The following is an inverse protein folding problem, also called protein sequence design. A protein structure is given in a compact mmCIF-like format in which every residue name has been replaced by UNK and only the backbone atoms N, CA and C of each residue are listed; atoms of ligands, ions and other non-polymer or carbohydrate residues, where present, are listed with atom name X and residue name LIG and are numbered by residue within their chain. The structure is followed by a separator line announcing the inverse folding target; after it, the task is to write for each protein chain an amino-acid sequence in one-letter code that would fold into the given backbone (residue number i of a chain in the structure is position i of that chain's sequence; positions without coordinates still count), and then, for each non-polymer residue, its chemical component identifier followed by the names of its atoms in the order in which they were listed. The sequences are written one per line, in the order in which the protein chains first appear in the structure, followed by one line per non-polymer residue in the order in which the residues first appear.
data_IF_667262336410
#
_entry.id   IF_667262336410
#
_cell.length_a   1.000
_cell.length_b   1.000
_cell.length_c   1.000
_cell.angle_alpha   90.00
_cell.angle_beta   90.00
_cell.angle_gamma   90.00
#
_symmetry.space_group_name_H-M   'P 1'
#
loop_
_entity.id
_entity.type
_entity.pdbx_description
1 polymer ?
#
# COMPACT_ATOMS: atom_id res chain seq x y z
N UNK A 1 22.24 16.96 -2.64
CA UNK A 1 20.84 18.29 -2.56
C UNK A 1 21.56 18.97 -3.19
N UNK A 2 21.25 18.92 -4.89
CA UNK A 2 21.43 19.55 -5.80
C UNK A 2 21.02 21.16 -5.66
N UNK A 3 22.42 22.22 -5.90
CA UNK A 3 21.98 23.64 -5.60
C UNK A 3 21.43 24.44 -6.90
N UNK A 4 20.35 23.63 -7.14
CA UNK A 4 19.44 24.10 -8.44
C UNK A 4 18.19 24.15 -7.73
N UNK A 5 17.84 23.97 -6.80
CA UNK A 5 16.34 23.61 -6.34
C UNK A 5 16.72 25.69 -5.37
N UNK A 6 17.84 25.76 -4.76
CA UNK A 6 18.07 27.19 -4.55
C UNK A 6 18.53 28.23 -5.17
N UNK A 7 18.80 28.25 -6.51
CA UNK A 7 19.06 28.94 -6.78
C UNK A 7 17.77 29.61 -8.39
N UNK A 8 16.83 28.62 -9.02
CA UNK A 8 16.11 28.78 -9.91
C UNK A 8 14.90 29.45 -8.98
N UNK A 9 14.00 30.27 -10.40
CA UNK A 9 12.71 30.91 -9.59
C UNK A 9 11.29 30.07 -8.77
N UNK A 10 10.93 30.43 -8.05
CA UNK A 10 9.78 29.33 -7.62
C UNK A 10 9.00 28.79 -8.21
N UNK A 11 8.63 29.27 -9.70
CA UNK A 11 7.53 28.63 -10.55
C UNK A 11 7.99 27.39 -10.89
N UNK A 12 9.45 27.81 -12.16
CA UNK A 12 10.13 26.59 -12.83
C UNK A 12 10.15 25.34 -11.59
N UNK A 13 11.19 25.18 -10.73
CA UNK A 13 11.13 24.23 -9.55
C UNK A 13 10.19 23.92 -9.04
N UNK A 14 8.74 24.67 -8.76
CA UNK A 14 7.58 23.43 -7.96
C UNK A 14 7.07 23.03 -9.66
N UNK A 15 7.16 23.56 -10.50
CA UNK A 15 6.51 22.75 -12.16
C UNK A 15 7.41 21.51 -12.15
N UNK A 16 8.44 21.29 -11.78
CA UNK A 16 9.57 20.19 -12.32
C UNK A 16 9.54 19.10 -11.21
N UNK A 17 8.97 19.38 -10.03
CA UNK A 17 8.25 18.46 -8.88
C UNK A 17 7.02 18.22 -8.89
N UNK A 18 6.37 18.91 -8.84
CA UNK A 18 5.10 18.99 -9.24
C UNK A 18 4.30 18.15 -10.23
N UNK A 19 5.07 17.98 -11.83
CA UNK A 19 4.29 17.58 -12.65
C UNK A 19 4.80 15.95 -12.95
N UNK A 20 5.79 15.61 -12.40
CA UNK A 20 5.85 14.06 -12.43
C UNK A 20 4.58 13.71 -11.38
N UNK A 21 5.18 14.36 -9.86
CA UNK A 21 4.10 13.51 -9.26
C UNK A 21 2.87 14.00 -9.38
N UNK A 22 2.35 14.79 -10.12
CA UNK A 22 0.97 14.58 -10.28
C UNK A 22 0.41 13.99 -12.13
N UNK A 23 1.04 13.67 -12.57
CA UNK A 23 1.16 13.01 -14.13
C UNK A 23 1.01 11.34 -13.10
N UNK A 24 2.07 10.86 -12.10
CA UNK A 24 1.93 9.59 -11.15
C UNK A 24 0.29 9.39 -10.88
N UNK A 25 0.05 10.43 -10.04
CA UNK A 25 -1.62 10.63 -9.71
C UNK A 25 -2.32 10.37 -10.61
N UNK A 26 -2.30 10.86 -11.77
CA UNK A 26 -3.14 10.57 -12.85
C UNK A 26 -3.22 8.79 -13.82
N UNK A 27 -1.80 8.46 -13.51
CA UNK A 27 -1.86 7.31 -13.83
C UNK A 27 -2.05 6.42 -12.66
N UNK A 28 -2.07 6.17 -11.50
CA UNK A 28 -2.53 5.93 -10.61
C UNK A 28 -4.49 5.72 -10.12
N UNK A 29 -5.03 6.69 -10.66
CA UNK A 29 -6.62 6.65 -11.09
C UNK A 29 -6.77 6.25 -12.18
N UNK A 30 -6.06 5.79 -13.43
CA UNK A 30 -6.59 5.24 -14.60
C UNK A 30 -6.00 3.93 -14.55
N UNK A 31 -5.20 3.22 -13.46
CA UNK A 31 -5.30 2.15 -13.35
C UNK A 31 -6.21 1.57 -12.50
N UNK A 32 -6.79 2.47 -11.27
CA UNK A 32 -7.94 1.79 -10.39
C UNK A 32 -9.33 2.05 -11.58
N UNK A 33 -9.55 2.79 -12.44
CA UNK A 33 -10.63 2.64 -13.38
C UNK A 33 -10.49 1.33 -13.98
N UNK A 34 -9.27 1.58 -14.89
CA UNK A 34 -9.63 -0.04 -15.92
C UNK A 34 -9.62 -1.03 -14.93
N UNK A 35 -8.74 -1.27 -13.46
CA UNK A 35 -9.29 -2.62 -13.12
C UNK A 35 -10.66 -3.09 -12.94
N UNK A 36 -11.41 -1.57 -11.94
CA UNK A 36 -12.60 -2.02 -11.88
C UNK A 36 -13.83 -2.01 -13.31
N UNK A 37 -13.06 -1.60 -14.42
CA UNK A 37 -13.83 -1.56 -15.37
C UNK A 37 -14.06 -3.19 -15.81
N UNK A 38 -12.82 -3.87 -15.79
CA UNK A 38 -12.32 -4.92 -16.50
C UNK A 38 -12.82 -6.31 -15.39
N UNK A 39 -13.24 -6.01 -14.19
CA UNK A 39 -14.02 -6.56 -13.08
C UNK A 39 -15.33 -6.51 -13.26
N UNK A 40 -15.94 -5.45 -14.04
CA UNK A 40 -17.11 -5.21 -13.82
C UNK A 40 -18.03 -5.87 -15.38
N UNK A 41 -16.97 -6.08 -15.89
CA UNK A 41 -16.85 -7.00 -17.55
C UNK A 41 -17.30 -8.46 -16.93
N UNK A 42 -16.87 -8.92 -16.00
CA UNK A 42 -16.50 -10.07 -15.62
C UNK A 42 -18.24 -10.89 -14.99
N UNK A 43 -19.00 -9.78 -14.48
CA UNK A 43 -20.30 -9.73 -14.09
C UNK A 43 -20.58 -9.10 -12.85
N UNK A 44 -21.92 -9.06 -12.03
CA UNK A 44 -22.21 -8.09 -11.27
C UNK A 44 -22.09 -8.54 -9.99
N UNK A 45 -21.95 -10.38 -9.81
CA UNK A 45 -21.35 -10.92 -8.40
C UNK A 45 -19.99 -10.31 -8.20
N UNK A 46 -18.92 -10.73 -9.19
CA UNK A 46 -17.63 -10.04 -9.27
C UNK A 46 -17.16 -8.81 -8.93
N UNK A 47 -18.19 -8.15 -9.61
CA UNK A 47 -17.93 -6.34 -9.03
C UNK A 47 -18.41 -6.39 -7.26
N UNK A 48 -19.72 -6.92 -7.67
CA UNK A 48 -20.10 -7.03 -5.48
C UNK A 48 -18.59 -7.53 -4.79
N UNK A 49 -18.03 -8.53 -5.37
CA UNK A 49 -17.20 -9.23 -4.68
C UNK A 49 -16.14 -8.31 -4.07
N UNK A 50 -15.65 -7.49 -5.42
CA UNK A 50 -14.18 -6.39 -5.07
C UNK A 50 -15.07 -5.58 -4.46
N UNK A 51 -16.51 -5.07 -4.06
CA UNK A 51 -16.61 -3.60 -3.38
C UNK A 51 -16.88 -4.65 -1.98
N UNK A 52 -17.38 -5.40 -1.72
CA UNK A 52 -17.06 -6.67 0.06
C UNK A 52 -15.16 -5.91 -0.07
N UNK A 53 -14.83 -6.57 -0.73
CA UNK A 53 -13.08 -6.75 -0.36
C UNK A 53 -12.21 -5.45 -0.27
N UNK A 54 -12.70 -3.66 -0.67
CA UNK A 54 -12.52 -2.75 -0.59
C UNK A 54 -11.85 -2.27 0.68
N UNK A 55 -13.44 -2.13 1.56
CA UNK A 55 -13.22 -2.21 3.17
C UNK A 55 -11.33 -2.73 4.10
N UNK A 56 -11.79 -3.98 3.87
CA UNK A 56 -10.67 -4.60 4.39
C UNK A 56 -9.80 -4.25 3.57
N UNK A 57 -9.42 -4.27 2.20
CA UNK A 57 -8.23 -3.81 1.86
C UNK A 57 -7.73 -2.10 2.19
N UNK A 58 -8.89 -1.22 3.00
CA UNK A 58 -8.43 -0.10 3.27
C UNK A 58 -8.34 -0.17 4.63
N UNK A 59 -8.47 -0.99 5.34
CA UNK A 59 -8.00 -1.23 6.91
C UNK A 59 -6.74 -1.81 6.79
N UNK A 60 -5.79 -2.58 5.79
CA UNK A 60 -4.91 -3.44 5.40
C UNK A 60 -4.00 -2.10 4.83
N UNK A 61 -4.09 -1.46 4.38
CA UNK A 61 -3.32 -0.58 3.92
C UNK A 61 -3.35 0.73 4.67
N UNK A 62 -4.14 1.39 5.36
CA UNK A 62 -4.10 1.95 6.56
C UNK A 62 -3.22 1.76 7.72
N UNK A 63 -3.22 0.20 8.03
CA UNK A 63 -2.02 -0.13 8.66
C UNK A 63 -0.84 -0.20 8.23
N UNK A 64 -0.69 -0.18 6.80
CA UNK A 64 0.93 -0.19 6.74
C UNK A 64 1.46 0.91 6.38
N UNK A 65 0.47 1.78 5.88
CA UNK A 65 0.64 3.49 5.57
C UNK A 65 1.33 4.07 6.78
N UNK A 66 0.20 3.86 8.13
CA UNK A 66 0.75 3.91 9.42
C UNK A 66 2.04 4.05 10.04
N UNK A 67 2.39 2.52 10.24
CA UNK A 67 3.56 1.77 10.73
C UNK A 67 4.72 2.25 9.41
N UNK A 68 4.92 2.49 7.88
CA UNK A 68 6.09 3.13 6.91
C UNK A 68 5.83 4.60 7.72
N UNK A 69 5.01 5.38 7.85
CA UNK A 69 5.32 6.76 8.67
C UNK A 69 5.97 6.91 9.78
N UNK A 70 5.38 5.75 10.80
CA UNK A 70 6.08 6.09 12.14
C UNK A 70 7.55 5.45 12.19
N UNK A 71 8.05 4.55 11.33
CA UNK A 71 9.54 3.98 10.86
C UNK A 71 9.83 5.42 9.85
N UNK A 72 9.43 5.62 9.05
CA UNK A 72 10.32 7.13 8.25
C UNK A 72 10.60 7.71 9.01
N UNK A 73 9.81 8.82 9.84
CA UNK A 73 9.88 9.53 11.01
C UNK A 73 11.17 9.62 12.13
N UNK A 74 11.12 8.38 12.51
CA UNK A 74 12.30 7.61 13.14
C UNK A 74 13.59 7.55 12.07
N UNK A 75 13.81 6.97 11.09
CA UNK A 75 15.04 6.88 10.34
C UNK A 75 15.58 8.47 9.95
N UNK A 76 14.38 9.38 9.88
CA UNK A 76 14.63 10.80 9.01
C UNK A 76 15.49 11.19 10.48
N UNK A 77 14.74 11.32 11.75
CA UNK A 77 15.16 11.85 12.99
C UNK A 77 17.13 11.47 13.06
N UNK A 78 17.35 10.21 12.65
CA UNK A 78 18.39 9.75 13.38
C UNK A 78 19.30 10.22 11.59
N UNK A 79 19.17 10.48 10.48
CA UNK A 79 19.54 10.85 9.37
C UNK A 79 20.05 12.46 10.35
N UNK A 80 19.13 13.32 10.33
CA UNK A 80 19.06 14.59 10.72
C UNK A 80 19.78 14.53 11.87
N UNK A 81 20.64 13.80 12.97
CA UNK A 81 21.23 13.89 14.43
C UNK A 81 22.95 13.29 13.39
N UNK A 82 22.82 12.97 11.82
CA UNK A 82 24.22 12.88 11.59
C UNK A 82 24.56 11.23 12.13
N UNK A 83 23.48 10.26 12.74
CA UNK A 83 23.94 8.99 13.25
C UNK A 83 23.69 7.83 12.15
N UNK A 84 24.32 7.68 10.81
CA UNK A 84 24.57 7.35 9.76
C UNK A 84 24.35 5.59 10.48
N UNK A 85 25.38 5.19 11.45
CA UNK A 85 25.32 3.88 11.39
C UNK A 85 24.03 3.26 12.52
N UNK A 86 23.35 4.06 13.38
CA UNK A 86 21.59 4.37 14.08
C UNK A 86 20.91 4.25 12.56
N UNK A 87 21.19 4.67 11.50
CA UNK A 87 19.90 5.34 10.52
C UNK A 87 19.77 3.74 9.93
N UNK A 88 21.17 3.17 9.93
CA UNK A 88 21.21 2.07 8.71
C UNK A 88 20.68 0.47 9.90
N UNK A 89 20.85 0.97 10.83
CA UNK A 89 20.55 -0.33 12.16
C UNK A 89 18.98 -0.11 12.02
N UNK A 90 18.42 1.50 12.21
CA UNK A 90 16.84 1.17 12.15
C UNK A 90 16.39 0.83 11.09
N UNK A 91 16.66 1.55 9.87
CA UNK A 91 16.38 0.71 8.95
C UNK A 91 16.34 -0.39 8.55
N UNK A 92 16.98 -1.84 8.71
CA UNK A 92 17.49 -2.78 8.84
C UNK A 92 16.20 -3.66 9.62
N UNK A 93 16.02 -2.61 10.92
CA UNK A 93 14.98 -3.66 11.92
C UNK A 93 13.36 -3.32 11.58
N UNK A 94 13.24 -2.09 10.61
CA UNK A 94 12.26 -1.95 10.24
C UNK A 94 11.84 -2.84 9.06
N UNK A 95 12.82 -2.93 8.11
CA UNK A 95 12.31 -3.90 6.93
C UNK A 95 11.72 -5.37 8.01
N UNK A 96 12.67 -6.09 9.02
CA UNK A 96 12.48 -7.37 9.64
C UNK A 96 11.11 -7.25 10.46
N UNK A 97 10.71 -6.19 10.60
CA UNK A 97 9.43 -5.74 11.45
C UNK A 97 8.12 -5.68 10.43
N UNK A 98 8.25 -5.09 9.20
CA UNK A 98 7.73 -5.06 8.18
C UNK A 98 7.52 -6.71 7.48
N UNK A 99 8.19 -7.46 7.03
CA UNK A 99 8.29 -8.62 6.62
C UNK A 99 7.74 -9.51 8.03
N UNK A 100 7.85 -9.49 9.51
CA UNK A 100 7.02 -9.95 10.60
C UNK A 100 6.05 -10.11 10.38
N UNK A 101 5.40 -8.70 10.42
CA UNK A 101 3.92 -7.75 10.07
C UNK A 101 3.22 -8.16 9.49
N UNK A 102 4.03 -8.75 7.89
CA UNK A 102 3.55 -9.31 6.75
C UNK A 102 2.66 -10.20 7.05
N UNK A 103 3.61 -10.90 7.61
CA UNK A 103 3.57 -12.85 7.77
C UNK A 103 2.21 -13.10 8.44
N UNK A 104 2.33 -11.64 9.94
CA UNK A 104 1.44 -11.98 10.89
C UNK A 104 -0.33 -11.56 10.13
N UNK A 105 -0.20 -10.34 9.81
CA UNK A 105 -1.59 -10.05 9.21
C UNK A 105 -1.71 -10.96 8.18
N UNK A 106 -1.13 -11.20 6.80
CA UNK A 106 -1.53 -12.25 6.06
C UNK A 106 -2.06 -13.67 6.85
N UNK A 107 -1.29 -14.02 7.21
CA UNK A 107 -1.83 -15.22 8.44
C UNK A 107 -3.53 -15.30 9.01
N UNK A 108 -3.28 -14.16 9.99
CA UNK A 108 -4.97 -13.72 10.77
C UNK A 108 -5.58 -12.91 9.49
N UNK A 109 -5.46 -12.42 8.63
CA UNK A 109 -6.08 -12.01 7.21
C UNK A 109 -7.10 -13.40 7.15
N UNK A 110 -6.42 -14.78 6.94
CA UNK A 110 -6.41 -15.75 6.37
C UNK A 110 -8.14 -16.82 7.21
N UNK A 111 -7.51 -16.06 8.22
CA UNK A 111 -8.28 -16.82 9.34
C UNK A 111 -9.76 -16.52 9.70
N UNK A 112 -9.41 -15.26 9.45
CA UNK A 112 -10.60 -14.46 9.95
C UNK A 112 -11.62 -13.86 8.98
N UNK A 113 -10.92 -14.06 7.53
CA UNK A 113 -11.66 -13.88 6.34
C UNK A 113 -13.15 -14.73 5.88
N UNK A 114 -13.15 -15.69 6.60
CA UNK A 114 -14.82 -16.45 6.15
C UNK A 114 -15.29 -15.58 7.85
N UNK A 115 -15.21 -15.50 8.69
CA UNK A 115 -16.08 -14.83 9.34
C UNK A 115 -16.46 -13.19 9.26
N UNK A 116 -15.45 -12.46 8.77
CA UNK A 116 -15.44 -11.31 8.14
C UNK A 116 -16.38 -11.14 6.97
N UNK A 117 -16.13 -12.26 6.02
CA UNK A 117 -16.60 -11.97 4.49
C UNK A 117 -18.64 -12.31 5.35
N UNK A 118 -18.47 -13.32 6.00
CA UNK A 118 -20.07 -13.87 6.09
C UNK A 118 -20.62 -12.69 7.28
N UNK A 119 -19.93 -11.79 8.24
CA UNK A 119 -20.45 -10.56 8.63
C UNK A 119 -20.66 -9.55 8.03
N UNK A 120 -19.86 -9.43 6.41
CA UNK A 120 -20.28 -8.09 5.86
C UNK A 120 -21.22 -8.69 4.76
N UNK A 121 -22.43 -9.58 5.03
CA UNK A 121 -23.55 -10.27 3.82
C UNK A 121 -23.10 -10.88 3.14
N UNK A 122 -21.63 -11.41 2.77
CA UNK A 122 -21.41 -12.20 1.74
C UNK A 122 -22.39 -13.89 1.80
N UNK A 123 -23.29 -14.40 0.83
CA UNK A 123 -23.67 -15.60 0.58
C UNK A 123 -22.38 -16.44 0.57
N UNK A 124 -23.04 -17.70 0.95
CA UNK A 124 -21.76 -19.34 0.04
C UNK A 124 -21.63 -19.01 -1.13
N UNK A 125 -22.79 -18.42 -1.95
CA UNK A 125 -22.19 -18.71 -2.98
C UNK A 125 -21.19 -17.11 -3.45
N UNK A 126 -20.98 -16.25 -2.79
CA UNK A 126 -19.88 -15.60 -3.54
C UNK A 126 -18.62 -15.55 -2.49
N UNK A 127 -18.48 -16.28 -1.75
CA UNK A 127 -17.69 -16.43 -0.81
C UNK A 127 -16.13 -17.27 -1.58
N UNK A 128 -16.09 -18.02 -2.29
CA UNK A 128 -15.48 -18.27 -3.48
C UNK A 128 -14.91 -17.43 -4.69
N UNK A 129 -15.86 -16.50 -4.68
CA UNK A 129 -15.70 -15.29 -5.60
C UNK A 129 -14.41 -14.38 -4.78
N UNK A 130 -14.99 -14.23 -3.71
CA UNK A 130 -14.24 -13.24 -2.93
C UNK A 130 -12.89 -13.67 -2.61
N UNK A 131 -12.54 -15.20 -1.99
CA UNK A 131 -11.12 -15.71 -2.11
C UNK A 131 -10.44 -15.65 -3.08
N UNK A 132 -11.04 -15.62 -4.45
CA UNK A 132 -10.13 -15.67 -5.86
C UNK A 132 -9.58 -13.80 -5.87
N UNK A 133 -10.56 -13.42 -5.41
CA UNK A 133 -10.11 -11.85 -5.76
C UNK A 133 -9.04 -11.34 -4.15
N UNK A 134 -9.47 -11.82 -2.72
CA UNK A 134 -8.59 -12.10 -1.22
C UNK A 134 -7.12 -12.41 -1.40
N UNK A 135 -7.37 -13.64 -2.23
CA UNK A 135 -5.77 -15.04 -1.80
C UNK A 135 -4.45 -13.91 -2.90
N UNK A 136 -5.18 -13.25 -3.88
CA UNK A 136 -3.80 -12.44 -4.86
C UNK A 136 -3.13 -11.28 -3.81
N UNK A 137 -4.77 -10.87 -3.71
CA UNK A 137 -3.99 -9.46 -2.61
C UNK A 137 -3.60 -9.43 -1.38
N UNK A 138 -4.00 -10.80 -0.65
CA UNK A 138 -2.95 -11.18 0.40
C UNK A 138 -1.74 -11.61 0.27
N UNK A 139 -1.45 -12.20 -0.91
CA UNK A 139 0.26 -12.44 -1.61
C UNK A 139 0.94 -11.17 -1.91
N UNK A 140 0.09 -10.53 -2.52
CA UNK A 140 0.57 -9.19 -2.82
C UNK A 140 0.87 -8.13 -2.06
N UNK A 141 0.28 -8.04 -0.51
CA UNK A 141 1.06 -7.49 0.39
C UNK A 141 2.40 -7.79 0.61
N UNK A 142 3.19 -8.97 0.53
CA UNK A 142 4.32 -9.07 0.21
C UNK A 142 5.27 -8.05 -1.06
N UNK A 143 4.87 -8.02 -1.81
CA UNK A 143 5.44 -7.09 -2.64
C UNK A 143 4.96 -6.20 -2.56
N UNK A 144 4.26 -5.14 -1.75
CA UNK A 144 3.30 -3.79 -1.56
C UNK A 144 4.66 -3.31 -0.42
N UNK A 145 5.31 -4.53 0.64
CA UNK A 145 6.13 -4.06 1.77
C UNK A 145 7.26 -4.22 0.81
N UNK A 146 7.63 -4.82 -0.36
CA UNK A 146 9.31 -4.65 -1.15
C UNK A 146 8.67 -3.58 -1.64
N UNK A 147 7.59 -3.18 -2.19
CA UNK A 147 7.81 -1.55 -3.37
C UNK A 147 7.96 -0.76 -2.24
N UNK A 148 7.39 -1.01 -0.91
CA UNK A 148 8.08 0.24 0.41
C UNK A 148 8.97 0.69 0.83
N UNK A 149 9.72 -0.63 0.76
CA UNK A 149 11.25 -0.23 0.67
C UNK A 149 12.72 0.08 -0.35
N UNK A 150 11.78 0.12 -1.72
CA UNK A 150 12.80 0.47 -3.06
C UNK A 150 12.31 2.04 -2.66
N UNK A 151 11.61 3.18 -2.12
CA UNK A 151 10.97 4.21 -1.91
C UNK A 151 11.92 4.65 -0.81
N UNK A 152 12.42 4.64 -0.58
CA UNK A 152 13.73 5.22 0.48
C UNK A 152 15.32 5.23 0.31
#
# INVERSE_FOLDING_TARGET
MDAKILSSPVRPALISMTAPAAFGMLMTFMFQLIDTYFVGKLGTQELAAMSFSYPVYLLVVSFFMGAAAGVSSSVAKALGEKQWVKAKQLTTLAIVAFVFLTVLLSSISFWVMDTLFFALGVTEVMLPLVKQYMEPLLIGMFALVAGLIETW
#
